data_IF_586293104468
#
_entry.id   IF_586293104468
#
_cell.length_a   1.000
_cell.length_b   1.000
_cell.length_c   1.000
_cell.angle_alpha   90.00
_cell.angle_beta   90.00
_cell.angle_gamma   90.00
#
_symmetry.space_group_name_H-M   'P 1'
#
loop_
_entity.id
_entity.type
_entity.pdbx_description
1 polymer ?
#
# COMPACT_ATOMS: atom_id res chain seq x y z
N UNK A 1 -20.08 -3.63 22.00
CA UNK A 1 -20.19 -4.23 21.02
C UNK A 1 -18.92 -3.75 20.79
N UNK A 2 -17.75 -4.91 20.21
CA UNK A 2 -17.10 -4.61 19.65
C UNK A 2 -17.11 -4.43 18.32
N UNK A 3 -16.78 -3.27 17.53
CA UNK A 3 -16.24 -2.89 16.14
C UNK A 3 -15.11 -4.34 15.80
N UNK A 4 -15.29 -4.49 14.44
CA UNK A 4 -14.60 -5.27 14.14
C UNK A 4 -13.35 -5.06 13.59
N UNK A 5 -11.64 -5.30 13.86
CA UNK A 5 -11.06 -4.15 13.92
C UNK A 5 -10.93 -3.72 12.32
N UNK A 6 -10.75 -2.14 12.23
CA UNK A 6 -11.12 -1.78 10.56
C UNK A 6 -9.22 -1.63 10.29
N UNK A 7 -9.41 -3.29 9.69
CA UNK A 7 -7.94 -3.37 8.79
C UNK A 7 -7.58 -2.36 7.29
N UNK A 8 -8.16 -1.04 7.43
CA UNK A 8 -7.96 -0.66 6.38
C UNK A 8 -7.04 1.24 6.91
N UNK A 9 -7.41 1.33 7.98
CA UNK A 9 -7.08 2.12 8.87
C UNK A 9 -5.52 2.11 8.98
N UNK A 10 -4.31 2.16 7.55
CA UNK A 10 -3.09 2.61 7.56
C UNK A 10 -2.22 3.24 8.07
N UNK A 11 -3.04 4.60 8.24
CA UNK A 11 -2.40 5.35 9.14
C UNK A 11 -2.43 5.33 10.33
N UNK A 12 -3.27 4.33 11.58
CA UNK A 12 -2.98 4.37 13.01
C UNK A 12 -2.54 3.29 13.21
N UNK A 13 -2.44 2.32 12.33
CA UNK A 13 -1.22 1.05 12.69
C UNK A 13 0.15 1.38 12.60
N UNK A 14 0.20 2.05 11.36
CA UNK A 14 1.79 3.19 11.13
C UNK A 14 2.48 3.78 11.75
N UNK A 15 1.49 5.05 12.48
CA UNK A 15 2.00 5.44 13.65
C UNK A 15 2.34 4.54 14.75
N UNK A 16 1.37 3.81 14.87
CA UNK A 16 2.13 3.14 16.40
C UNK A 16 3.21 2.51 16.00
N UNK A 17 3.86 1.96 15.27
CA UNK A 17 5.03 1.51 14.69
C UNK A 17 5.83 1.86 14.71
N UNK A 18 5.57 3.30 14.57
CA UNK A 18 6.74 4.24 13.85
C UNK A 18 7.20 4.66 15.65
N UNK A 19 5.96 4.79 16.51
CA UNK A 19 6.38 4.83 18.03
C UNK A 19 7.34 3.88 18.62
N UNK A 20 7.15 2.64 18.37
CA UNK A 20 8.41 1.74 18.71
C UNK A 20 9.87 1.31 17.65
N UNK A 21 9.67 1.67 16.45
CA UNK A 21 10.77 1.39 15.49
C UNK A 21 11.05 2.52 15.01
N UNK A 22 12.28 2.96 14.93
CA UNK A 22 12.91 3.64 13.97
C UNK A 22 12.44 3.94 12.56
N UNK A 23 12.04 5.21 12.07
CA UNK A 23 11.53 5.29 10.59
C UNK A 23 12.18 4.72 9.71
N UNK A 24 13.60 4.78 9.55
CA UNK A 24 14.57 3.44 9.01
C UNK A 24 14.65 2.43 8.72
N UNK A 25 13.56 1.55 9.85
CA UNK A 25 13.57 0.35 9.89
C UNK A 25 12.45 -0.01 9.42
N UNK A 26 11.17 0.90 8.44
CA UNK A 26 10.15 -0.01 7.75
C UNK A 26 10.20 0.91 6.44
N UNK A 27 9.75 -0.06 5.80
CA UNK A 27 9.41 0.44 3.96
C UNK A 27 8.44 0.36 4.23
N UNK A 28 7.54 1.20 3.77
CA UNK A 28 6.29 1.02 3.01
C UNK A 28 6.83 1.78 1.43
N UNK A 29 5.55 0.62 0.88
CA UNK A 29 5.35 0.54 -0.61
C UNK A 29 3.75 0.60 -1.19
N UNK A 30 4.61 1.09 -2.29
CA UNK A 30 2.97 1.33 -2.90
C UNK A 30 2.58 -0.18 -3.78
N UNK A 31 1.24 -0.89 -3.82
CA UNK A 31 1.11 -1.75 -4.45
C UNK A 31 0.71 -2.31 -6.06
N UNK A 32 0.53 0.03 -6.31
CA UNK A 32 0.63 -0.39 -7.58
C UNK A 32 2.14 -0.27 -8.66
N UNK A 33 2.95 0.62 -7.72
CA UNK A 33 4.46 0.30 -8.13
C UNK A 33 4.84 -1.38 -8.45
N UNK A 34 4.23 -2.43 -7.30
CA UNK A 34 4.31 -3.69 -7.63
C UNK A 34 3.77 -4.36 -8.89
N UNK A 35 2.88 -3.56 -9.54
CA UNK A 35 1.75 -4.16 -10.68
C UNK A 35 2.28 -3.56 -11.73
N UNK A 36 2.68 -2.09 -12.30
CA UNK A 36 3.02 -1.85 -13.12
C UNK A 36 4.69 -1.49 -13.28
N UNK A 37 5.93 -1.36 -12.27
CA UNK A 37 6.69 -1.44 -12.26
C UNK A 37 7.54 -2.76 -10.89
N UNK A 38 7.54 -3.77 -11.14
CA UNK A 38 7.78 -4.56 -10.52
C UNK A 38 9.31 -4.84 -10.16
N UNK A 39 9.93 -3.83 -11.07
CA UNK A 39 11.40 -4.32 -10.87
C UNK A 39 12.16 -3.27 -10.28
N UNK A 40 11.45 -2.24 -10.15
CA UNK A 40 12.02 -0.84 -9.76
C UNK A 40 11.61 -1.21 -8.08
N UNK A 41 10.27 -1.82 -7.84
CA UNK A 41 9.93 -1.71 -6.31
C UNK A 41 11.08 -3.04 -5.59
N UNK A 42 11.47 -4.50 -6.60
CA UNK A 42 12.46 -5.29 -6.04
C UNK A 42 13.45 -4.20 -5.36
N UNK A 43 14.20 -3.45 -5.98
CA UNK A 43 15.20 -2.70 -6.25
C UNK A 43 15.05 -1.72 -4.48
N UNK A 44 13.71 -1.33 -4.63
CA UNK A 44 13.61 -0.61 -3.15
C UNK A 44 13.84 -1.74 -1.93
N UNK A 45 13.75 -2.59 -2.24
CA UNK A 45 13.52 -3.75 -1.55
C UNK A 45 14.85 -4.57 -0.90
N UNK A 46 15.76 -4.77 -1.89
CA UNK A 46 17.17 -5.10 -2.30
C UNK A 46 17.91 -3.47 -1.49
N UNK A 47 17.72 -2.18 -1.74
CA UNK A 47 18.44 -1.47 -0.93
C UNK A 47 17.97 -1.23 0.52
N UNK A 48 16.77 -1.58 0.92
CA UNK A 48 16.69 -1.47 2.24
C UNK A 48 16.95 -2.74 2.70
N UNK A 49 17.45 -3.86 2.54
CA UNK A 49 17.87 -4.79 2.81
C UNK A 49 19.56 -5.05 2.92
N UNK A 50 19.78 -3.71 2.33
CA UNK A 50 21.42 -3.56 2.07
C UNK A 50 22.31 -4.94 1.51
N UNK A 51 21.29 -5.46 0.72
CA UNK A 51 21.30 -6.80 -0.19
C UNK A 51 21.84 -6.14 -1.96
N UNK A 52 23.11 -6.83 -2.65
CA UNK A 52 23.58 -6.39 -3.83
C UNK A 52 22.29 -6.90 -4.82
N UNK A 53 21.97 -5.94 -5.46
CA UNK A 53 20.64 -6.35 -6.55
C UNK A 53 20.61 -7.70 -7.81
N UNK A 54 21.71 -7.84 -7.53
CA UNK A 54 22.41 -9.26 -8.19
C UNK A 54 21.30 -10.42 -7.69
N UNK A 55 21.35 -10.47 -6.40
CA UNK A 55 21.13 -11.61 -5.38
C UNK A 55 19.29 -11.79 -5.58
N UNK A 56 18.61 -10.27 -5.95
CA UNK A 56 17.28 -10.44 -6.05
C UNK A 56 17.24 -11.26 -6.95
N UNK A 57 17.69 -10.66 -7.87
CA UNK A 57 17.05 -10.76 -9.64
C UNK A 57 16.50 -12.55 -9.67
N UNK A 58 17.39 -13.24 -9.26
CA UNK A 58 16.83 -14.77 -9.27
C UNK A 58 15.29 -14.97 -8.86
N UNK A 59 14.75 -14.15 -8.23
CA UNK A 59 13.54 -14.04 -7.67
C UNK A 59 12.39 -13.47 -8.70
N UNK A 60 12.28 -14.57 -9.53
CA UNK A 60 11.08 -13.86 -10.39
C UNK A 60 9.42 -13.37 -9.18
N UNK A 61 9.00 -12.02 -8.97
CA UNK A 61 7.80 -11.79 -8.65
C UNK A 61 7.11 -12.23 -9.84
N UNK A 62 6.14 -13.24 -9.89
CA UNK A 62 5.76 -13.79 -10.76
C UNK A 62 4.29 -12.92 -10.69
N UNK A 63 4.16 -12.05 -12.15
CA UNK A 63 2.88 -11.55 -12.48
C UNK A 63 1.40 -12.54 -12.36
N UNK A 64 1.65 -14.40 -12.25
CA UNK A 64 1.00 -15.12 -12.26
C UNK A 64 0.59 -15.25 -11.07
N UNK A 65 1.36 -15.17 -10.08
CA UNK A 65 1.14 -15.62 -8.35
C UNK A 65 -0.36 -14.94 -7.77
N UNK A 66 -0.94 -14.03 -8.30
CA UNK A 66 -1.87 -13.14 -8.95
C UNK A 66 -2.45 -14.12 -9.87
N UNK A 67 -2.64 -15.29 -10.32
CA UNK A 67 -3.26 -15.85 -11.30
C UNK A 67 -4.78 -15.93 -10.64
N UNK A 68 -5.62 -14.96 -11.52
CA UNK A 68 -7.08 -14.57 -11.43
C UNK A 68 -8.01 -15.48 -10.78
N UNK A 69 -7.42 -16.56 -10.59
CA UNK A 69 -8.60 -17.75 -10.42
C UNK A 69 -8.80 -18.14 -8.67
N UNK A 70 -9.49 -17.06 -7.96
CA UNK A 70 -10.32 -17.36 -6.90
C UNK A 70 -11.44 -16.78 -7.45
N UNK A 71 -12.31 -17.32 -6.84
CA UNK A 71 -13.57 -17.27 -7.31
C UNK A 71 -14.42 -16.24 -6.17
N UNK A 72 -13.50 -15.57 -5.51
CA UNK A 72 -14.04 -14.49 -4.19
C UNK A 72 -13.55 -13.16 -4.99
N UNK A 73 -13.24 -13.00 -6.17
CA UNK A 73 -13.18 -11.77 -6.81
C UNK A 73 -14.62 -10.75 -6.43
N UNK A 74 -13.95 -9.57 -5.60
CA UNK A 74 -15.04 -8.47 -4.88
C UNK A 74 -15.71 -7.83 -6.33
N UNK A 75 -16.98 -7.87 -7.04
CA UNK A 75 -17.00 -7.21 -7.69
C UNK A 75 -17.49 -5.93 -7.47
N UNK A 76 -17.60 -5.17 -8.78
CA UNK A 76 -17.68 -3.50 -8.23
C UNK A 76 -18.61 -3.15 -7.58
N UNK A 77 -18.28 -2.48 -6.64
CA UNK A 77 -19.63 -1.91 -5.79
C UNK A 77 -19.98 -0.74 -6.84
N UNK A 78 -21.86 -1.00 -6.39
CA UNK A 78 -22.33 0.34 -7.13
C UNK A 78 -22.04 1.62 -6.08
N UNK A 79 -22.24 2.56 -7.63
CA UNK A 79 -21.70 3.62 -6.88
C UNK A 79 -22.14 4.34 -5.67
N UNK A 80 -23.19 4.14 -5.12
CA UNK A 80 -23.65 4.13 -3.36
C UNK A 80 -23.19 3.87 -2.46
N UNK A 81 -22.81 2.39 -2.27
CA UNK A 81 -21.66 1.61 -1.88
C UNK A 81 -20.14 2.52 -1.85
N UNK A 82 -19.44 2.67 -3.48
CA UNK A 82 -18.17 3.28 -3.97
C UNK A 82 -18.03 4.53 -2.74
N UNK A 83 -19.37 5.59 -2.73
CA UNK A 83 -19.12 6.86 -2.18
C UNK A 83 -19.44 6.86 -0.62
N UNK A 84 -19.70 5.70 -0.30
CA UNK A 84 -19.81 5.95 0.95
C UNK A 84 -18.34 5.25 1.57
N UNK A 85 -18.01 4.13 0.85
CA UNK A 85 -16.23 3.82 1.30
C UNK A 85 -15.78 4.71 1.26
N UNK A 86 -15.53 5.76 0.21
CA UNK A 86 -14.61 6.94 -0.56
C UNK A 86 -14.84 7.59 0.98
N UNK A 87 -16.44 8.16 1.09
CA UNK A 87 -16.21 9.61 2.59
C UNK A 87 -15.88 8.42 3.80
N UNK A 88 -16.01 7.39 3.55
CA UNK A 88 -15.49 6.62 5.50
C UNK A 88 -13.76 6.86 5.13
N UNK A 89 -13.34 6.28 4.29
CA UNK A 89 -11.64 6.61 3.96
C UNK A 89 -10.94 7.54 3.61
N UNK A 90 -11.48 8.98 3.36
CA UNK A 90 -10.85 10.00 2.75
C UNK A 90 -10.50 10.24 3.98
N UNK A 91 -11.21 10.64 5.26
CA UNK A 91 -9.99 11.65 6.62
C UNK A 91 -8.98 10.18 6.72
N UNK A 92 -9.44 8.93 6.78
CA UNK A 92 -8.18 8.38 7.22
C UNK A 92 -6.76 8.10 5.91
N UNK A 93 -6.99 8.44 5.12
CA UNK A 93 -6.21 8.44 4.04
C UNK A 93 -5.66 9.85 3.76
N UNK A 94 -6.21 10.74 3.64
CA UNK A 94 -5.71 12.25 4.41
C UNK A 94 -4.32 11.77 5.36
N UNK A 95 -5.29 11.40 6.30
CA UNK A 95 -4.26 11.41 7.69
C UNK A 95 -2.31 10.55 7.24
N UNK A 96 -3.09 9.25 6.72
CA UNK A 96 -1.83 8.44 6.29
C UNK A 96 -0.90 9.22 5.62
N UNK A 97 -0.72 9.99 4.53
CA UNK A 97 -0.04 10.97 4.08
C UNK A 97 0.16 11.93 4.36
N UNK A 98 -0.47 12.49 5.67
CA UNK A 98 -0.06 13.30 5.91
C UNK A 98 1.16 12.80 7.06
N UNK A 99 1.37 11.89 7.80
CA UNK A 99 1.94 10.77 8.64
C UNK A 99 3.38 10.53 8.17
N UNK A 100 3.06 10.01 6.50
CA UNK A 100 4.28 9.52 5.83
C UNK A 100 5.11 11.37 5.86
N UNK A 101 4.57 12.09 5.35
CA UNK A 101 5.47 13.30 4.76
C UNK A 101 6.09 13.73 6.05
N UNK A 102 5.41 13.73 7.46
CA UNK A 102 6.01 13.92 8.67
C UNK A 102 6.78 13.51 8.97
N UNK A 103 6.47 11.85 9.17
CA UNK A 103 7.41 11.19 9.36
C UNK A 103 8.20 10.42 8.67
N UNK A 104 9.65 10.38 7.82
CA UNK A 104 10.15 10.29 6.28
C UNK A 104 10.66 9.15 6.64
N UNK A 105 10.44 7.85 6.09
CA UNK A 105 10.98 6.69 5.87
C UNK A 105 12.61 6.51 5.93
N UNK A 106 12.76 5.40 5.17
CA UNK A 106 14.09 5.53 4.67
C UNK A 106 14.00 5.84 3.13
N UNK A 107 15.45 6.44 2.45
CA UNK A 107 15.53 6.98 1.18
C UNK A 107 14.94 6.55 0.13
N UNK A 108 14.72 4.62 -0.19
CA UNK A 108 14.35 4.35 -0.82
C UNK A 108 12.77 3.91 -0.72
N UNK A 109 12.29 4.65 0.32
CA UNK A 109 10.73 4.81 0.10
C UNK A 109 10.05 5.85 -0.99
N UNK A 110 9.03 5.83 -1.82
CA UNK A 110 8.24 6.98 -2.48
C UNK A 110 7.82 7.88 -1.41
N UNK A 111 8.09 8.84 -2.55
CA UNK A 111 8.08 10.38 -1.79
C UNK A 111 7.77 11.44 -3.38
N UNK A 112 6.43 12.05 -3.12
CA UNK A 112 5.73 11.86 -1.85
C UNK A 112 5.06 10.61 -2.38
N UNK A 113 4.50 9.76 -1.14
CA UNK A 113 3.90 8.71 -1.41
C UNK A 113 2.63 8.77 -2.29
N UNK A 114 2.37 7.86 -2.80
CA UNK A 114 1.38 7.75 -4.29
C UNK A 114 -0.02 7.84 -3.24
N UNK A 115 -0.53 8.60 -3.74
CA UNK A 115 -2.28 8.23 -3.59
C UNK A 115 -2.91 7.19 -3.89
N UNK A 116 -4.12 6.63 -3.30
CA UNK A 116 -5.07 5.72 -3.59
C UNK A 116 -5.62 5.89 -4.73
N UNK A 117 -5.61 5.13 -5.83
CA UNK A 117 -6.49 5.41 -7.00
C UNK A 117 -8.03 5.43 -6.40
N UNK A 118 -8.96 6.04 -6.76
CA UNK A 118 -10.57 6.04 -6.21
C UNK A 118 -10.93 5.01 -7.23
N UNK A 119 -11.33 3.89 -6.76
CA UNK A 119 -12.19 2.67 -7.82
C UNK A 119 -13.89 3.56 -8.54
N UNK A 120 -13.37 2.74 -9.61
CA UNK A 120 -14.55 3.08 -10.46
C UNK A 120 -15.85 2.35 -10.36
N UNK A 121 -17.27 3.29 -10.24
CA UNK A 121 -18.08 2.26 -9.89
C UNK A 121 -19.13 1.85 -11.57
N UNK A 122 -19.98 0.67 -10.51
CA UNK A 122 -20.63 0.07 -12.04
C UNK A 122 -21.66 0.69 -11.73
N UNK A 123 -22.36 1.10 -13.11
CA UNK A 123 -23.64 1.82 -13.00
C UNK A 123 -24.00 3.57 -13.76
N UNK A 124 -23.15 3.81 -14.65
CA UNK A 124 -23.32 5.12 -15.27
C UNK A 124 -23.97 5.29 -16.36
#
# INVERSE_FOLDING_TARGET
>A
SEFPPCFGLYGHFLEEWFDWFDRSRVLVLSYDELTNDPDTLKGRVADFLGLEKSKIEEGKISKTANKHATTSKVTKPGCTVNEKLKATFDKPNIDLYGLLERRPGPPMEQRPFPKFVEPECEGA
#
